data_IF_154364248930
#
_entry.id   IF_154364248930
#
_cell.length_a   1.000
_cell.length_b   1.000
_cell.length_c   1.000
_cell.angle_alpha   90.00
_cell.angle_beta   90.00
_cell.angle_gamma   90.00
#
_symmetry.space_group_name_H-M   'P 1'
#
loop_
_entity.id
_entity.type
_entity.pdbx_description
1 polymer ?
#
# COMPACT_ATOMS: atom_id res chain seq x y z
N UNK A 1 73.15 -61.92 20.55
CA UNK A 1 73.67 -61.87 22.07
C UNK A 1 72.39 -62.31 22.97
N UNK A 2 72.73 -63.15 24.01
CA UNK A 2 71.63 -63.08 24.96
C UNK A 2 71.63 -62.35 26.14
N UNK A 3 71.10 -61.48 26.41
CA UNK A 3 71.04 -60.42 27.09
C UNK A 3 70.51 -61.39 28.27
N UNK A 4 70.94 -60.98 29.75
CA UNK A 4 70.80 -61.86 30.81
C UNK A 4 69.34 -60.80 31.14
N UNK A 5 68.19 -61.89 31.80
CA UNK A 5 66.74 -61.74 32.05
C UNK A 5 67.48 -60.27 33.32
N UNK A 6 68.42 -60.75 34.49
CA UNK A 6 68.51 -59.88 35.54
C UNK A 6 68.71 -58.33 35.09
N UNK A 7 69.52 -58.16 34.08
CA UNK A 7 70.23 -57.14 33.29
C UNK A 7 68.86 -56.47 32.52
N UNK A 8 68.37 -56.79 32.00
CA UNK A 8 67.07 -56.75 31.35
C UNK A 8 66.09 -55.95 32.32
N UNK A 9 65.50 -56.27 33.61
CA UNK A 9 64.46 -56.03 34.25
C UNK A 9 65.59 -55.00 34.79
N UNK A 10 66.90 -54.66 35.22
CA UNK A 10 67.29 -53.37 35.64
C UNK A 10 67.37 -52.54 35.02
N UNK A 11 67.65 -52.33 33.61
CA UNK A 11 67.38 -51.38 32.57
C UNK A 11 65.65 -51.04 32.76
N UNK A 12 64.86 -51.93 32.68
CA UNK A 12 63.42 -51.34 32.76
C UNK A 12 63.23 -50.25 33.87
N UNK A 13 63.55 -51.21 35.08
CA UNK A 13 63.49 -50.31 36.33
C UNK A 13 64.09 -48.86 36.32
N UNK A 14 65.10 -48.70 35.87
CA UNK A 14 65.64 -47.50 35.76
C UNK A 14 65.16 -47.04 34.93
N UNK A 15 64.56 -47.06 33.60
CA UNK A 15 64.30 -46.07 33.15
C UNK A 15 62.98 -45.59 33.21
N UNK A 16 61.92 -46.28 34.26
CA UNK A 16 60.97 -46.11 34.91
C UNK A 16 60.99 -45.64 35.94
N UNK A 17 61.95 -45.33 36.49
CA UNK A 17 62.66 -44.96 38.00
C UNK A 17 62.73 -43.28 37.67
N UNK A 18 63.35 -43.07 36.53
CA UNK A 18 63.58 -41.94 35.26
C UNK A 18 62.74 -41.50 35.38
N UNK A 19 61.36 -41.98 34.75
CA UNK A 19 60.43 -41.47 34.45
C UNK A 19 59.56 -40.87 35.33
N UNK A 20 59.37 -41.88 36.68
CA UNK A 20 58.39 -40.70 37.71
C UNK A 20 59.71 -39.99 38.11
N UNK A 21 60.61 -39.21 38.04
CA UNK A 21 61.42 -38.69 38.35
C UNK A 21 61.03 -37.29 37.39
N UNK A 22 60.66 -37.29 36.24
CA UNK A 22 59.60 -36.36 35.18
C UNK A 22 60.69 -36.47 34.06
N UNK A 23 61.69 -37.07 33.76
CA UNK A 23 62.24 -37.40 32.42
C UNK A 23 61.21 -38.05 31.83
N UNK A 24 60.24 -37.73 31.02
CA UNK A 24 59.07 -38.80 29.78
C UNK A 24 59.80 -39.76 28.92
N UNK A 25 60.95 -39.67 28.76
CA UNK A 25 61.68 -40.49 27.25
C UNK A 25 62.86 -40.21 28.08
N UNK A 26 63.37 -40.95 28.91
CA UNK A 26 64.76 -41.47 29.44
C UNK A 26 65.73 -41.32 28.22
N UNK A 27 66.91 -41.20 28.26
CA UNK A 27 68.02 -41.23 27.06
C UNK A 27 68.66 -42.85 27.90
N UNK A 28 69.18 -43.39 26.84
CA UNK A 28 69.91 -44.55 27.01
C UNK A 28 71.29 -44.65 27.70
N UNK A 29 71.59 -42.72 27.47
CA UNK A 29 73.28 -42.91 28.45
C UNK A 29 72.44 -42.21 30.16
N UNK A 30 70.92 -41.23 30.17
CA UNK A 30 70.80 -41.49 31.87
C UNK A 30 70.53 -42.54 32.12
N UNK A 31 69.56 -43.57 31.79
CA UNK A 31 69.96 -44.91 31.99
C UNK A 31 71.15 -45.73 32.35
N UNK A 32 71.67 -46.01 31.58
CA UNK A 32 73.20 -46.07 31.97
C UNK A 32 73.73 -45.37 33.27
N UNK A 33 74.48 -43.69 33.48
CA UNK A 33 73.82 -43.54 34.76
C UNK A 33 73.40 -43.87 35.88
N UNK A 34 71.95 -43.62 35.46
CA UNK A 34 71.26 -44.05 37.11
C UNK A 34 71.48 -45.46 37.27
N UNK A 35 72.18 -46.56 36.49
CA UNK A 35 72.17 -48.08 37.13
C UNK A 35 73.83 -48.07 37.73
N UNK A 36 74.58 -47.34 37.48
CA UNK A 36 76.04 -46.91 37.49
C UNK A 36 76.65 -47.58 36.78
N UNK A 37 76.79 -47.58 35.59
CA UNK A 37 77.20 -47.86 34.14
C UNK A 37 76.12 -49.37 33.58
N UNK A 38 76.96 -49.98 32.51
CA UNK A 38 76.44 -50.95 31.44
C UNK A 38 76.83 -50.88 29.77
N UNK A 39 76.78 -51.57 29.53
CA UNK A 39 76.83 -51.62 28.13
C UNK A 39 76.08 -51.03 27.32
N UNK A 40 76.03 -50.18 26.28
CA UNK A 40 75.48 -49.31 25.51
C UNK A 40 74.56 -50.58 24.37
N UNK A 41 75.11 -51.28 24.17
CA UNK A 41 74.72 -52.16 23.32
C UNK A 41 73.60 -53.66 23.86
N UNK A 42 73.59 -53.90 25.53
CA UNK A 42 72.53 -54.31 25.95
C UNK A 42 71.40 -53.48 26.11
N UNK A 43 71.71 -51.93 26.59
CA UNK A 43 70.59 -50.84 26.98
C UNK A 43 69.60 -50.60 25.58
N UNK A 44 70.60 -50.55 24.95
CA UNK A 44 69.59 -49.88 23.21
C UNK A 44 68.64 -50.78 22.90
N UNK A 45 68.62 -51.90 22.73
CA UNK A 45 67.32 -52.82 22.33
C UNK A 45 66.45 -52.87 23.85
N UNK A 46 66.89 -52.90 24.81
CA UNK A 46 65.64 -53.00 25.88
C UNK A 46 64.70 -51.68 25.89
N UNK A 47 65.62 -50.51 26.09
CA UNK A 47 65.25 -49.57 26.06
C UNK A 47 64.20 -49.12 24.57
N UNK A 48 64.78 -49.78 23.64
CA UNK A 48 63.32 -49.72 22.22
C UNK A 48 62.32 -50.11 23.16
N UNK A 49 62.42 -51.69 23.21
CA UNK A 49 61.24 -52.27 23.80
C UNK A 49 60.33 -51.55 24.68
N UNK A 50 60.91 -51.08 25.89
CA UNK A 50 60.69 -50.10 26.58
C UNK A 50 59.91 -48.65 26.13
N UNK A 51 60.49 -48.23 25.23
CA UNK A 51 59.79 -47.07 24.42
C UNK A 51 58.28 -47.38 23.78
N UNK A 52 58.36 -48.82 22.50
CA UNK A 52 57.24 -49.29 22.39
C UNK A 52 56.47 -49.48 22.87
N UNK A 53 56.82 -50.36 24.32
CA UNK A 53 55.42 -50.81 25.37
C UNK A 53 54.78 -49.50 25.78
N UNK A 54 56.06 -48.67 26.17
CA UNK A 54 55.04 -47.27 26.65
C UNK A 54 54.40 -46.20 25.76
N UNK A 55 54.44 -46.28 24.47
CA UNK A 55 53.73 -45.89 23.55
C UNK A 55 52.12 -46.84 22.93
N UNK A 56 53.04 -47.67 23.33
CA UNK A 56 51.32 -48.51 22.97
C UNK A 56 50.33 -48.41 24.45
N UNK A 57 51.10 -48.38 25.60
CA UNK A 57 50.32 -47.82 26.99
C UNK A 57 49.79 -46.25 26.59
N UNK A 58 50.55 -45.81 26.25
CA UNK A 58 49.69 -44.18 25.73
C UNK A 58 49.13 -44.05 24.70
N UNK A 59 48.87 -44.90 23.41
CA UNK A 59 48.17 -45.05 22.80
C UNK A 59 46.55 -45.77 23.12
N UNK A 60 46.85 -46.66 24.05
CA UNK A 60 45.48 -46.97 24.57
C UNK A 60 45.00 -46.29 26.16
N UNK A 61 45.43 -45.59 26.23
CA UNK A 61 44.78 -44.45 27.24
C UNK A 61 44.00 -43.09 26.64
N UNK A 62 44.33 -42.79 25.41
CA UNK A 62 44.05 -42.20 24.65
C UNK A 62 42.68 -42.48 24.43
N UNK A 63 42.15 -43.79 24.55
CA UNK A 63 41.19 -44.15 23.56
C UNK A 63 39.54 -43.28 24.64
N UNK A 64 38.45 -42.56 24.25
CA UNK A 64 37.47 -41.94 24.40
C UNK A 64 36.91 -43.14 25.08
N UNK A 65 36.36 -42.96 26.44
CA UNK A 65 35.16 -44.58 26.71
C UNK A 65 33.88 -44.19 25.67
N UNK A 66 33.68 -45.63 25.79
CA UNK A 66 32.25 -45.96 24.94
C UNK A 66 31.08 -45.26 25.42
N UNK A 67 31.38 -44.80 26.99
CA UNK A 67 30.04 -44.38 27.33
C UNK A 67 30.19 -42.84 27.20
N UNK A 68 31.14 -42.17 27.20
CA UNK A 68 31.07 -40.44 26.60
C UNK A 68 30.73 -40.32 25.32
N UNK A 69 31.23 -41.35 24.67
CA UNK A 69 30.53 -41.09 23.02
C UNK A 69 29.37 -41.30 22.89
N UNK A 70 28.91 -42.40 23.64
CA UNK A 70 27.64 -42.78 23.55
C UNK A 70 26.72 -41.11 24.46
N UNK A 71 27.21 -40.89 25.33
CA UNK A 71 26.83 -39.46 25.71
C UNK A 71 26.07 -38.42 24.84
N UNK A 72 27.66 -38.24 24.25
CA UNK A 72 27.51 -37.06 23.25
C UNK A 72 26.64 -37.35 21.95
N UNK A 73 27.06 -38.58 21.52
CA UNK A 73 26.26 -38.99 19.99
C UNK A 73 25.02 -38.63 20.41
N UNK A 74 24.12 -39.43 21.54
CA UNK A 74 22.65 -38.72 22.44
C UNK A 74 22.79 -37.15 22.29
N UNK A 75 22.94 -36.31 23.10
CA UNK A 75 22.69 -35.06 22.88
C UNK A 75 23.08 -34.29 21.78
N UNK A 76 23.95 -35.01 20.94
CA UNK A 76 23.91 -34.35 19.51
C UNK A 76 22.27 -34.13 18.77
N UNK A 77 21.87 -36.10 18.70
CA UNK A 77 20.93 -36.13 18.43
C UNK A 77 19.60 -35.47 19.07
N UNK A 78 19.78 -35.05 20.57
CA UNK A 78 18.38 -34.24 21.09
C UNK A 78 18.61 -32.93 20.48
N UNK A 79 19.43 -32.50 20.39
CA UNK A 79 19.64 -30.63 20.45
C UNK A 79 19.40 -30.89 18.76
N UNK A 80 19.90 -31.64 17.74
CA UNK A 80 19.85 -31.61 16.52
C UNK A 80 18.06 -31.77 16.20
N UNK A 81 17.63 -32.56 17.42
CA UNK A 81 15.84 -32.65 17.09
C UNK A 81 15.23 -31.42 17.50
N UNK A 82 15.53 -31.19 18.31
CA UNK A 82 14.96 -29.59 19.41
C UNK A 82 14.98 -28.85 18.09
N UNK A 83 16.09 -28.25 17.67
CA UNK A 83 16.61 -27.37 16.82
C UNK A 83 15.64 -27.43 15.51
N UNK A 84 15.89 -28.89 14.84
CA UNK A 84 14.79 -29.33 13.49
C UNK A 84 13.45 -29.11 13.84
N UNK A 85 13.09 -29.11 15.29
CA UNK A 85 11.38 -29.17 15.58
C UNK A 85 11.25 -27.91 16.14
N UNK A 86 11.85 -27.12 16.35
CA UNK A 86 11.86 -25.10 16.51
C UNK A 86 11.98 -24.54 15.08
N UNK A 87 12.81 -25.41 14.02
CA UNK A 87 12.96 -24.60 13.05
C UNK A 87 11.67 -24.73 12.06
N UNK A 88 11.14 -26.41 12.40
CA UNK A 88 10.30 -26.34 11.15
C UNK A 88 8.68 -25.82 11.78
N UNK A 89 8.37 -25.52 13.15
CA UNK A 89 7.59 -24.91 13.98
C UNK A 89 7.54 -23.30 13.51
N UNK A 90 8.62 -22.59 13.96
CA UNK A 90 8.89 -21.06 13.32
C UNK A 90 8.37 -20.90 11.58
N UNK A 91 8.82 -22.34 11.04
CA UNK A 91 8.60 -21.70 9.10
C UNK A 91 6.79 -21.85 9.13
N UNK A 92 6.61 -22.78 9.49
CA UNK A 92 4.70 -23.42 9.40
C UNK A 92 4.15 -22.27 10.20
N UNK A 93 4.28 -21.32 11.11
CA UNK A 93 4.04 -20.38 11.99
C UNK A 93 4.30 -18.58 10.86
N UNK A 94 5.42 -18.86 10.37
CA UNK A 94 5.80 -17.58 9.82
C UNK A 94 4.51 -17.39 8.38
N UNK A 95 4.81 -18.94 7.70
CA UNK A 95 3.66 -19.24 6.75
C UNK A 95 2.52 -18.65 7.02
N UNK A 96 1.96 -19.70 8.24
CA UNK A 96 0.31 -19.38 8.79
C UNK A 96 0.37 -17.78 8.34
N UNK A 97 1.16 -16.90 9.39
CA UNK A 97 0.86 -15.47 9.63
C UNK A 97 1.49 -14.56 7.71
N UNK A 98 2.21 -15.19 7.13
CA UNK A 98 2.12 -14.07 5.88
C UNK A 98 0.89 -14.14 5.20
N UNK A 99 0.05 -16.14 4.97
CA UNK A 99 -1.05 -16.47 4.72
C UNK A 99 -2.20 -15.78 4.97
N UNK A 100 -1.92 -15.43 6.24
CA UNK A 100 -3.48 -14.75 7.09
C UNK A 100 -3.03 -13.08 6.84
N UNK A 101 -2.01 -12.88 6.89
CA UNK A 101 -1.70 -11.22 6.29
C UNK A 101 -2.15 -11.28 5.12
N UNK A 102 -1.79 -11.78 4.16
CA UNK A 102 -1.99 -11.74 2.45
C UNK A 102 -4.11 -11.65 2.16
N UNK A 103 -4.28 -12.75 2.98
CA UNK A 103 -5.82 -12.94 3.03
C UNK A 103 -6.46 -11.80 3.46
N UNK A 104 -6.15 -11.27 4.51
CA UNK A 104 -6.56 -9.98 4.87
C UNK A 104 -6.34 -8.29 3.78
N UNK A 105 -5.35 -8.37 3.50
CA UNK A 105 -4.92 -7.30 2.60
C UNK A 105 -5.54 -7.77 1.20
N UNK A 106 -5.51 -8.72 0.84
CA UNK A 106 -6.35 -9.35 -0.15
C UNK A 106 -8.14 -8.43 0.00
N UNK A 107 -8.56 -8.36 0.79
CA UNK A 107 -9.86 -8.62 1.14
C UNK A 107 -9.81 -7.08 1.02
N UNK A 108 -9.25 -6.38 1.98
CA UNK A 108 -8.93 -4.98 2.08
C UNK A 108 -9.14 -4.39 0.59
N UNK A 109 -7.90 -4.49 -0.11
CA UNK A 109 -7.90 -4.23 -1.64
C UNK A 109 -9.31 -4.38 -2.30
N UNK A 110 -9.84 -5.71 -2.06
CA UNK A 110 -11.16 -6.10 -2.88
C UNK A 110 -12.47 -5.11 -2.33
N UNK A 111 -12.73 -4.71 -1.22
CA UNK A 111 -13.54 -4.01 -0.74
C UNK A 111 -13.15 -2.04 -0.97
N UNK A 112 -11.92 -1.82 -1.13
CA UNK A 112 -11.85 -0.52 -1.35
C UNK A 112 -12.02 -0.59 -2.92
N UNK A 113 -11.80 -1.43 -3.65
CA UNK A 113 -11.89 -1.22 -5.16
C UNK A 113 -13.45 -1.41 -5.25
N UNK A 114 -14.05 -2.62 -4.52
CA UNK A 114 -15.73 -2.10 -5.27
C UNK A 114 -15.54 -0.71 -4.14
N UNK A 115 -15.42 -0.21 -3.26
CA UNK A 115 -16.10 1.26 -3.34
C UNK A 115 -15.34 2.41 -4.05
N UNK A 116 -13.95 2.15 -4.35
CA UNK A 116 -13.61 3.13 -5.75
C UNK A 116 -14.71 2.80 -7.38
N UNK A 117 -14.87 1.11 -7.41
CA UNK A 117 -16.29 1.67 -8.66
C UNK A 117 -17.55 2.00 -8.33
N UNK A 118 -17.99 2.07 -6.84
CA UNK A 118 -19.13 2.27 -6.38
C UNK A 118 -19.41 4.02 -6.55
N UNK A 119 -17.95 4.56 -6.30
CA UNK A 119 -18.30 5.90 -6.38
C UNK A 119 -17.79 6.86 -7.81
N UNK A 120 -17.02 5.72 -8.56
CA UNK A 120 -17.05 6.54 -10.07
C UNK A 120 -17.84 6.07 -10.93
N UNK A 121 -19.18 5.16 -10.68
CA UNK A 121 -20.43 4.98 -11.08
C UNK A 121 -21.30 6.52 -10.48
N UNK A 122 -21.42 6.53 -9.25
CA UNK A 122 -21.95 8.06 -8.94
C UNK A 122 -21.39 9.07 -9.22
N UNK A 123 -20.44 9.04 -9.29
CA UNK A 123 -19.74 10.28 -10.18
C UNK A 123 -20.00 10.31 -11.86
N UNK A 124 -19.93 9.46 -12.55
CA UNK A 124 -20.95 9.37 -13.46
C UNK A 124 -22.01 10.11 -13.63
N UNK A 125 -22.81 9.21 -13.02
CA UNK A 125 -24.31 9.77 -12.92
C UNK A 125 -24.59 10.83 -12.43
N UNK A 126 -23.76 11.98 -11.72
CA UNK A 126 -23.71 13.13 -11.28
C UNK A 126 -23.55 14.34 -12.33
N UNK A 127 -22.64 13.74 -13.27
CA UNK A 127 -21.90 14.40 -14.21
C UNK A 127 -22.66 13.96 -15.21
N UNK A 128 -23.81 13.42 -15.76
CA UNK A 128 -24.75 12.94 -16.74
C UNK A 128 -25.96 14.03 -16.06
N UNK A 129 -26.41 14.21 -14.76
CA UNK A 129 -27.28 14.73 -14.60
C UNK A 129 -26.73 16.13 -14.36
N UNK A 130 -25.71 16.56 -14.13
CA UNK A 130 -25.33 18.01 -14.41
C UNK A 130 -25.26 18.82 -16.12
N UNK A 131 -25.06 17.97 -16.92
CA UNK A 131 -24.93 18.08 -18.33
C UNK A 131 -26.80 18.38 -18.32
N UNK A 132 -27.21 17.26 -18.29
CA UNK A 132 -28.88 17.38 -18.47
C UNK A 132 -29.78 18.43 -17.91
N UNK A 133 -29.03 19.33 -16.50
CA UNK A 133 -29.69 20.17 -15.77
C UNK A 133 -28.95 21.54 -16.72
N UNK A 134 -27.74 21.91 -17.33
CA UNK A 134 -27.06 22.77 -17.90
C UNK A 134 -27.65 22.83 -19.57
N UNK A 135 -28.02 21.66 -19.55
CA UNK A 135 -28.70 21.51 -21.38
C UNK A 135 -30.24 22.34 -20.77
N UNK A 136 -31.28 22.14 -19.82
CA UNK A 136 -32.34 22.61 -19.45
C UNK A 136 -32.31 24.38 -19.51
N UNK A 137 -31.16 24.78 -18.76
CA UNK A 137 -31.11 25.89 -18.42
C UNK A 137 -30.60 26.41 -19.48
N UNK A 138 -30.21 25.96 -20.33
CA UNK A 138 -30.20 27.17 -21.55
C UNK A 138 -31.07 26.97 -22.60
N UNK A 139 -32.02 25.85 -22.28
CA UNK A 139 -33.36 26.06 -23.30
C UNK A 139 -34.20 27.11 -22.63
N UNK A 140 -34.25 26.83 -21.00
CA UNK A 140 -35.28 27.95 -20.22
C UNK A 140 -34.82 29.42 -20.82
N UNK A 141 -33.19 29.77 -20.59
CA UNK A 141 -32.64 30.85 -20.81
C UNK A 141 -33.13 31.61 -22.17
N UNK A 142 -33.12 30.33 -23.48
CA UNK A 142 -33.45 30.53 -24.47
C UNK A 142 -35.05 31.18 -24.68
N UNK A 143 -35.71 30.92 -23.40
CA UNK A 143 -36.92 30.64 -23.69
C UNK A 143 -37.90 32.06 -23.59
N UNK A 144 -36.66 32.36 -22.18
CA UNK A 144 -36.96 33.68 -21.61
C UNK A 144 -36.82 35.09 -22.30
N UNK A 145 -35.64 34.76 -22.85
CA UNK A 145 -35.39 35.60 -24.18
C UNK A 145 -36.08 35.83 -25.54
N UNK A 146 -36.64 34.79 -26.03
CA UNK A 146 -37.76 34.74 -26.90
C UNK A 146 -39.34 35.60 -26.26
N UNK A 147 -39.37 35.22 -25.09
CA UNK A 147 -40.73 35.82 -24.58
C UNK A 147 -40.54 37.60 -23.96
N UNK A 148 -39.41 37.72 -23.60
CA UNK A 148 -38.74 39.22 -23.60
C UNK A 148 -39.01 40.01 -24.74
N UNK A 149 -38.16 39.16 -25.66
CA UNK A 149 -38.35 39.56 -27.30
C UNK A 149 -40.25 39.94 -27.46
N UNK A 150 -40.73 39.05 -27.20
CA UNK A 150 -42.69 38.96 -27.56
C UNK A 150 -43.26 40.53 -27.25
N UNK A 151 -42.05 40.56 -25.69
CA UNK A 151 -43.31 41.07 -24.76
C UNK A 151 -42.71 42.78 -25.12
N UNK A 152 -41.54 43.07 -25.74
CA UNK A 152 -41.04 44.39 -26.02
C UNK A 152 -42.14 44.47 -27.48
N UNK A 153 -42.40 43.58 -28.31
CA UNK A 153 -43.04 43.83 -29.63
C UNK A 153 -44.49 44.41 -29.12
N UNK A 154 -44.90 43.55 -28.31
CA UNK A 154 -46.41 43.79 -27.92
C UNK A 154 -46.28 45.10 -26.78
N UNK A 155 -45.62 45.39 -26.50
CA UNK A 155 -45.42 46.91 -25.83
C UNK A 155 -45.50 48.14 -26.91
N UNK A 156 -44.58 47.78 -27.87
CA UNK A 156 -44.76 48.75 -28.90
C UNK A 156 -46.01 48.92 -29.75
N UNK A 157 -46.71 47.72 -29.73
CA UNK A 157 -48.17 47.65 -31.00
C UNK A 157 -48.87 47.98 -30.25
N UNK A 158 -49.04 47.87 -28.88
CA UNK A 158 -49.94 48.60 -27.67
C UNK A 158 -49.81 49.84 -27.32
N UNK A 159 -48.74 50.99 -27.51
CA UNK A 159 -48.40 52.08 -27.76
C UNK A 159 -48.57 52.85 -28.88
N UNK A 160 -48.11 52.28 -30.18
CA UNK A 160 -48.87 52.98 -31.24
C UNK A 160 -50.35 52.38 -31.54
N UNK A 161 -51.02 51.47 -31.23
CA UNK A 161 -52.52 51.77 -31.10
C UNK A 161 -53.30 52.69 -30.13
N UNK A 162 -52.44 52.71 -28.69
CA UNK A 162 -53.05 53.67 -27.80
C UNK A 162 -52.76 55.31 -28.54
N UNK A 163 -51.81 55.47 -29.28
CA UNK A 163 -51.43 56.92 -29.90
C UNK A 163 -52.46 57.23 -31.08
N UNK A 164 -53.44 56.03 -31.76
CA UNK A 164 -53.83 55.95 -32.78
C UNK A 164 -55.51 56.18 -32.56
N UNK A 165 -55.59 55.52 -31.28
CA UNK A 165 -56.78 55.81 -30.69
C UNK A 165 -57.02 57.16 -30.10
N UNK A 166 -56.01 57.94 -29.48
CA UNK A 166 -56.03 59.39 -29.42
C UNK A 166 -56.49 60.06 -30.29
N UNK A 167 -55.77 60.00 -31.74
CA UNK A 167 -55.74 60.92 -32.40
C UNK A 167 -57.23 60.71 -33.23
N UNK A 168 -57.63 59.20 -33.24
CA UNK A 168 -58.98 59.27 -33.50
C UNK A 168 -59.74 60.11 -32.76
N UNK A 169 -59.90 59.74 -31.70
CA UNK A 169 -60.58 60.72 -31.01
C UNK A 169 -60.68 62.06 -30.97
N UNK A 170 -59.63 62.13 -31.06
CA UNK A 170 -59.28 64.32 -31.10
C UNK A 170 -59.87 64.41 -32.92
N UNK A 171 -60.05 63.73 -34.19
CA UNK A 171 -60.09 63.41 -34.82
C UNK A 171 -62.19 63.85 -35.01
N UNK A 172 -62.66 62.72 -33.92
CA UNK A 172 -63.96 62.96 -33.76
C UNK A 172 -64.69 63.72 -33.36
N UNK A 173 -63.74 64.34 -32.07
CA UNK A 173 -64.22 65.75 -31.37
C UNK A 173 -64.21 66.96 -32.53
N UNK A 174 -63.31 67.08 -33.28
CA UNK A 174 -63.37 68.07 -34.69
C UNK A 174 -64.38 68.03 -35.22
N UNK A 175 -65.02 66.67 -36.02
CA UNK A 175 -65.48 66.51 -36.59
C UNK A 175 -67.13 66.87 -36.18
N UNK A 176 -67.43 66.26 -34.75
CA UNK A 176 -68.82 66.95 -33.98
C UNK A 176 -68.50 68.30 -33.47
N UNK A 177 -67.72 69.02 -33.29
CA UNK A 177 -67.87 70.80 -33.41
C UNK A 177 -67.88 71.25 -34.55
N UNK A 178 -67.68 70.80 -35.94
CA UNK A 178 -67.86 71.06 -37.21
C UNK A 178 -69.10 70.75 -37.55
N UNK A 179 -69.94 69.37 -37.18
CA UNK A 179 -71.24 69.50 -37.15
C UNK A 179 -72.24 70.12 -37.04
N UNK A 180 -71.89 70.69 -35.49
CA UNK A 180 -72.66 71.38 -34.71
C UNK A 180 -72.65 73.19 -35.03
N UNK A 181 -71.30 73.15 -35.17
CA UNK A 181 -71.25 74.73 -36.37
C UNK A 181 -71.99 75.09 -37.36
N UNK A 182 -71.74 73.65 -38.65
CA UNK A 182 -72.76 73.94 -39.75
C UNK A 182 -74.26 74.20 -39.34
N UNK A 183 -74.86 72.95 -38.49
CA UNK A 183 -76.17 72.74 -37.83
C UNK A 183 -76.72 74.77 -37.21
N UNK A 184 -75.90 75.12 -36.45
CA UNK A 184 -75.95 76.20 -36.15
C UNK A 184 -76.59 77.59 -37.14
N UNK A 185 -75.28 77.23 -37.99
CA UNK A 185 -74.85 77.94 -39.32
C UNK A 185 -76.51 77.74 -40.29
N UNK A 186 -76.88 76.78 -40.43
CA UNK A 186 -77.80 75.93 -41.30
C UNK A 186 -79.49 76.95 -40.94
N UNK A 187 -78.96 76.75 -39.07
CA UNK A 187 -80.71 77.50 -38.20
C UNK A 187 -80.28 78.80 -38.89
N UNK A 188 -79.20 79.60 -38.97
CA UNK A 188 -79.33 81.20 -39.08
C UNK A 188 -79.55 81.60 -40.27
N UNK A 189 -79.23 80.51 -40.89
CA UNK A 189 -79.31 80.72 -42.69
C UNK A 189 -81.50 80.40 -43.19
N UNK A 190 -81.80 79.42 -42.00
CA UNK A 190 -83.38 79.53 -42.26
C UNK A 190 -83.58 80.81 -41.79
N UNK A 191 -83.63 81.10 -40.66
CA UNK A 191 -84.17 82.40 -39.78
C UNK A 191 -83.97 83.43 -41.24
N UNK A 192 -82.88 83.88 -41.65
CA UNK A 192 -82.84 84.51 -42.60
C UNK A 192 -83.71 84.38 -44.11
N UNK A 193 -83.73 83.24 -44.80
CA UNK A 193 -84.36 82.80 -45.39
C UNK A 193 -86.42 83.41 -45.08
N UNK A 194 -86.85 83.32 -44.19
CA UNK A 194 -87.84 83.25 -43.46
C UNK A 194 -88.20 84.47 -43.14
N UNK A 195 -87.24 85.21 -42.98
CA UNK A 195 -86.90 87.25 -42.97
C UNK A 195 -87.63 87.53 -44.45
N UNK A 196 -86.77 86.82 -45.17
CA UNK A 196 -87.06 87.39 -46.41
C UNK A 196 -88.11 87.30 -47.22
N UNK A 197 -88.19 86.36 -46.91
CA UNK A 197 -89.71 85.42 -47.53
C UNK A 197 -91.08 86.26 -46.87
N UNK A 198 -90.95 86.90 -45.70
CA UNK A 198 -91.82 87.84 -44.94
C UNK A 198 -92.09 89.29 -45.51
N UNK A 199 -90.68 89.42 -45.62
CA UNK A 199 -90.37 91.04 -46.66
C UNK A 199 -91.08 91.15 -48.23
N UNK A 200 -90.99 90.01 -48.83
CA UNK A 200 -91.35 89.67 -50.06
C UNK A 200 -92.81 89.69 -50.21
N UNK A 201 -93.75 89.29 -49.62
CA UNK A 201 -95.09 88.84 -49.14
C UNK A 201 -96.03 90.37 -49.16
N UNK A 202 -95.17 91.63 -48.16
CA UNK A 202 -95.67 92.55 -48.71
C UNK A 202 -95.73 93.81 -49.36
#
# INVERSE_FOLDING_TARGET
MKIKQEIKEKIISSANALQAEGMETPTNEQVREHMGGGSLSHISPVMREWRDTKKLEATAALEIPADLKKVIETSLGQVWTAASKLASTTVDTIRKEANTSIEVAIAERDEVLSEIIRLEESIAGLRKQLAEKEQNIHQIEKEQENKNAQIMQLTTENSSLVARISEKNEQVQSLKDEVKESRNDYKKLQEQLVEIARNTNQ
#
